data_IF_977038284053
#
_entry.id   IF_977038284053
#
_cell.length_a   1.000
_cell.length_b   1.000
_cell.length_c   1.000
_cell.angle_alpha   90.00
_cell.angle_beta   90.00
_cell.angle_gamma   90.00
#
_symmetry.space_group_name_H-M   'P 1'
#
loop_
_entity.id
_entity.type
_entity.pdbx_description
1 polymer ?
#
# COMPACT_ATOMS: atom_id res chain seq x y z
N UNK A 1 -57.23 -2.61 -54.73
CA UNK A 1 -56.75 -1.77 -53.56
C UNK A 1 -55.72 -2.69 -52.50
N UNK A 2 -54.75 -2.58 -52.40
CA UNK A 2 -53.87 -3.04 -51.44
C UNK A 2 -53.73 -2.15 -50.26
N UNK A 3 -53.65 -3.28 -49.27
CA UNK A 3 -53.71 -2.68 -48.29
C UNK A 3 -52.47 -3.02 -47.83
N UNK A 4 -51.70 -1.96 -47.28
CA UNK A 4 -49.82 -1.75 -46.38
C UNK A 4 -50.17 -2.53 -45.21
N UNK A 5 -49.71 -3.32 -44.75
CA UNK A 5 -49.51 -3.79 -43.30
C UNK A 5 -47.94 -2.61 -42.73
N UNK A 6 -48.19 -1.73 -42.03
CA UNK A 6 -47.15 -1.41 -41.70
C UNK A 6 -46.27 -2.44 -39.99
N UNK A 7 -45.46 -2.64 -40.16
CA UNK A 7 -44.86 -3.32 -38.98
C UNK A 7 -44.23 -2.81 -38.50
N UNK A 8 -44.54 -2.37 -37.45
CA UNK A 8 -43.39 -1.48 -35.96
C UNK A 8 -43.17 -2.47 -35.50
N UNK A 9 -41.58 -1.98 -35.95
CA UNK A 9 -40.24 -2.85 -35.27
C UNK A 9 -40.28 -1.76 -33.95
N UNK A 10 -40.51 -2.03 -32.44
CA UNK A 10 -40.09 -1.62 -31.48
C UNK A 10 -38.99 -2.29 -31.10
N UNK A 11 -37.90 -1.43 -31.61
CA UNK A 11 -36.28 -1.64 -31.07
C UNK A 11 -36.68 -1.41 -29.14
N UNK A 12 -36.89 -2.34 -28.38
CA UNK A 12 -36.23 -2.43 -26.94
C UNK A 12 -35.27 -2.11 -26.75
N UNK A 13 -34.56 -0.56 -26.98
CA UNK A 13 -33.11 -0.22 -26.22
C UNK A 13 -33.19 -0.60 -24.61
N UNK A 14 -32.38 -2.17 -24.19
CA UNK A 14 -32.40 -2.13 -22.50
C UNK A 14 -31.02 -1.65 -22.80
N UNK A 15 -31.56 -0.26 -22.00
CA UNK A 15 -30.08 0.43 -21.31
C UNK A 15 -29.30 -0.44 -20.07
N UNK A 16 -28.65 -1.03 -20.30
CA UNK A 16 -27.90 -1.77 -19.11
C UNK A 16 -27.43 -1.11 -18.27
N UNK A 17 -28.00 -0.11 -17.08
CA UNK A 17 -27.37 0.54 -16.38
C UNK A 17 -26.57 -0.48 -15.44
N UNK A 18 -24.70 -0.39 -15.62
CA UNK A 18 -23.56 -0.57 -15.33
C UNK A 18 -23.72 0.07 -13.95
N UNK A 19 -23.92 -0.56 -12.69
CA UNK A 19 -23.47 0.63 -11.91
C UNK A 19 -22.15 0.73 -11.70
N UNK A 20 -21.46 1.86 -11.90
CA UNK A 20 -20.31 2.19 -12.11
C UNK A 20 -19.66 1.78 -10.16
N UNK A 21 -18.59 0.76 -10.67
CA UNK A 21 -18.37 0.84 -9.15
C UNK A 21 -17.28 1.95 -8.70
N UNK A 22 -17.82 3.07 -7.42
CA UNK A 22 -17.00 4.01 -6.71
C UNK A 22 -16.05 2.86 -6.64
N UNK A 23 -15.01 2.68 -7.26
CA UNK A 23 -13.56 2.79 -6.64
C UNK A 23 -12.82 3.99 -6.22
N UNK A 24 -13.43 3.35 -4.67
CA UNK A 24 -13.33 4.84 -4.08
C UNK A 24 -11.44 5.05 -3.32
N UNK A 25 -10.60 5.62 -3.91
CA UNK A 25 -9.91 6.05 -4.07
C UNK A 25 -9.03 5.74 -2.08
N UNK A 26 -8.06 4.79 -1.94
CA UNK A 26 -7.49 4.99 -0.48
C UNK A 26 -7.00 6.11 0.43
N UNK A 27 -8.06 6.78 0.68
CA UNK A 27 -8.44 8.10 1.43
C UNK A 27 -8.65 7.27 2.97
N UNK A 28 -7.84 7.55 3.89
CA UNK A 28 -7.63 7.02 5.36
C UNK A 28 -8.58 8.26 6.14
N UNK A 29 -9.71 8.03 6.49
CA UNK A 29 -10.63 8.69 7.13
C UNK A 29 -10.24 8.83 8.33
N UNK A 30 -9.64 8.05 8.90
CA UNK A 30 -9.39 8.70 10.65
C UNK A 30 -7.58 8.00 10.68
N UNK A 31 -6.78 9.22 10.74
CA UNK A 31 -5.19 8.98 10.99
C UNK A 31 -4.76 9.24 12.64
N UNK A 32 -3.90 9.21 12.79
CA UNK A 32 -3.41 7.39 12.74
C UNK A 32 -4.12 6.35 12.86
N UNK A 33 -3.57 5.17 11.70
CA UNK A 33 -4.16 3.71 11.98
C UNK A 33 -2.95 3.11 12.02
N UNK A 34 -3.38 2.16 12.97
CA UNK A 34 -1.81 1.81 13.54
C UNK A 34 -2.45 -0.18 13.55
N UNK A 35 -1.31 -1.14 13.26
CA UNK A 35 -1.41 -2.27 13.11
C UNK A 35 -0.03 -2.60 14.39
N UNK A 36 -0.53 -3.75 15.29
CA UNK A 36 0.64 -4.42 15.83
C UNK A 36 -0.11 -5.64 15.85
N UNK A 37 1.61 -6.91 15.41
CA UNK A 37 1.81 -7.81 15.82
C UNK A 37 2.57 -8.46 16.76
N UNK A 38 2.80 -9.49 17.15
CA UNK A 38 4.08 -10.12 18.25
C UNK A 38 5.48 -9.53 17.62
N UNK A 39 5.52 -9.35 16.49
CA UNK A 39 7.40 -8.61 16.30
C UNK A 39 7.32 -7.50 15.65
N UNK A 40 6.04 -7.01 14.92
CA UNK A 40 6.41 -5.63 14.49
C UNK A 40 5.07 -5.06 14.72
N UNK A 41 5.50 -3.39 14.61
CA UNK A 41 4.15 -2.28 14.63
C UNK A 41 4.22 -1.36 13.55
N UNK A 42 3.35 -0.93 12.65
CA UNK A 42 3.19 -0.76 11.52
C UNK A 42 2.14 0.38 11.85
N UNK A 43 2.67 1.82 11.37
CA UNK A 43 1.66 2.99 12.00
C UNK A 43 1.68 4.13 10.82
N UNK A 44 0.19 4.27 10.38
CA UNK A 44 0.04 5.13 9.06
C UNK A 44 -0.13 6.65 9.58
N UNK A 45 0.39 7.44 9.55
CA UNK A 45 -0.23 9.43 9.79
C UNK A 45 0.05 10.36 8.49
N UNK A 46 -0.31 11.03 8.90
CA UNK A 46 -0.48 12.32 7.87
C UNK A 46 0.58 12.78 7.52
N UNK A 47 0.94 13.24 6.59
CA UNK A 47 2.34 13.88 6.01
C UNK A 47 2.73 14.95 6.96
N UNK A 48 4.02 15.01 7.35
CA UNK A 48 4.78 15.83 8.07
C UNK A 48 4.65 17.57 7.37
N UNK A 49 4.29 18.29 8.10
CA UNK A 49 5.07 19.71 7.34
C UNK A 49 6.37 19.82 7.30
N UNK A 50 6.77 19.99 6.00
CA UNK A 50 8.18 19.98 5.67
C UNK A 50 8.27 20.90 4.74
N UNK A 51 8.97 22.07 4.18
CA UNK A 51 9.05 23.09 3.22
C UNK A 51 9.38 22.06 1.75
N UNK A 52 10.22 21.21 1.97
CA UNK A 52 10.41 20.12 0.69
C UNK A 52 9.26 19.47 0.18
N UNK A 53 8.01 19.14 0.77
CA UNK A 53 7.02 18.31 0.56
C UNK A 53 6.25 18.59 -0.39
N UNK A 54 6.15 17.76 -1.44
CA UNK A 54 5.27 17.40 -2.83
C UNK A 54 4.01 17.35 -1.86
N UNK A 55 3.32 18.23 -1.82
CA UNK A 55 1.87 18.39 -1.69
C UNK A 55 1.22 17.51 -2.23
N UNK A 56 -0.01 16.93 -1.71
CA UNK A 56 -1.05 16.04 -2.53
C UNK A 56 -1.27 16.83 -3.60
N UNK A 57 -1.62 16.11 -4.62
CA UNK A 57 -2.13 16.93 -5.89
C UNK A 57 -3.64 16.03 -6.24
N UNK A 58 -4.87 16.56 -6.20
CA UNK A 58 -5.88 16.21 -6.22
C UNK A 58 -6.30 15.46 -7.56
N UNK A 59 -6.82 14.34 -7.74
CA UNK A 59 -6.77 13.26 -8.40
C UNK A 59 -5.58 12.49 -9.23
N UNK A 60 -4.63 12.74 -8.27
CA UNK A 60 -3.22 11.91 -8.53
C UNK A 60 -2.88 11.59 -7.07
N UNK A 61 -2.44 12.34 -6.68
CA UNK A 61 -1.68 11.15 -5.04
C UNK A 61 -2.44 11.89 -3.80
N UNK A 62 -2.21 11.15 -2.57
CA UNK A 62 -2.36 11.46 -1.40
C UNK A 62 -1.01 11.27 -0.78
N UNK A 63 -0.26 12.24 0.57
CA UNK A 63 0.58 12.02 1.00
C UNK A 63 0.43 11.51 2.32
N UNK A 64 1.38 10.75 2.87
CA UNK A 64 1.40 9.84 4.26
C UNK A 64 2.46 9.65 4.66
N UNK A 65 2.80 9.71 5.56
CA UNK A 65 4.07 9.08 6.88
C UNK A 65 3.82 7.81 7.18
N UNK A 66 4.52 7.16 7.50
CA UNK A 66 4.64 5.61 7.79
C UNK A 66 5.49 5.47 9.60
N UNK A 67 5.48 4.68 10.57
CA UNK A 67 6.93 4.37 11.04
C UNK A 67 6.60 3.20 11.58
N UNK A 68 7.46 2.18 11.30
CA UNK A 68 7.86 1.38 11.50
C UNK A 68 8.53 0.80 12.74
N UNK A 69 8.43 -0.55 13.59
CA UNK A 69 8.76 -0.94 14.76
C UNK A 69 9.10 -2.08 14.80
N UNK A 70 10.13 -2.85 15.58
CA UNK A 70 10.44 -3.89 15.97
C UNK A 70 9.92 -4.14 17.82
N UNK A 71 8.77 -4.24 17.62
CA UNK A 71 7.96 -4.92 19.03
C UNK A 71 8.43 -5.92 20.16
N UNK A 72 8.83 -6.77 19.45
CA UNK A 72 8.95 -8.08 19.40
C UNK A 72 10.67 -8.87 19.87
N UNK A 73 10.95 -9.79 19.54
CA UNK A 73 12.57 -10.25 19.26
C UNK A 73 13.56 -9.53 18.45
N UNK A 74 14.94 -9.59 19.13
CA UNK A 74 16.10 -9.52 17.68
C UNK A 74 16.04 -9.93 16.92
N UNK A 75 15.52 -9.21 15.71
CA UNK A 75 16.34 -9.42 14.41
C UNK A 75 17.71 -9.31 13.77
N UNK A 76 18.24 -10.71 12.98
CA UNK A 76 19.44 -10.49 12.54
C UNK A 76 19.45 -9.57 11.19
N UNK A 77 18.64 -9.73 10.13
CA UNK A 77 18.02 -9.24 9.02
C UNK A 77 16.78 -8.52 9.22
N UNK A 78 16.27 -7.58 8.46
CA UNK A 78 15.42 -6.60 8.07
C UNK A 78 15.16 -6.23 6.86
N UNK A 79 13.81 -6.08 5.93
CA UNK A 79 14.00 -5.35 5.08
C UNK A 79 11.97 -5.31 5.14
N UNK A 80 11.90 -3.91 4.59
CA UNK A 80 10.69 -3.27 4.45
C UNK A 80 10.34 -3.30 2.53
N UNK A 81 9.35 -3.29 2.54
CA UNK A 81 8.75 -3.53 0.94
C UNK A 81 7.18 -2.75 1.23
N UNK A 82 7.12 -2.07 0.37
CA UNK A 82 5.89 -1.22 -0.10
C UNK A 82 5.26 -1.00 -1.14
N UNK A 83 4.18 -1.39 -1.27
CA UNK A 83 3.42 -1.91 -2.20
C UNK A 83 2.12 -1.08 -2.46
N UNK A 84 1.90 -0.67 -3.55
CA UNK A 84 -0.18 -0.12 -3.75
C UNK A 84 -0.82 -1.19 -4.21
N UNK A 85 -2.23 -1.34 -4.48
CA UNK A 85 -2.97 -2.09 -5.60
C UNK A 85 -3.14 -1.27 -6.82
N UNK A 86 -3.13 -2.07 -8.05
CA UNK A 86 -3.63 -1.12 -9.18
C UNK A 86 -5.47 -1.63 -9.33
N UNK A 87 -6.50 -1.09 -8.72
CA UNK A 87 -7.67 -1.12 -8.78
C UNK A 87 -8.55 -2.20 -10.25
N UNK A 88 -9.24 -2.92 -9.74
CA UNK A 88 -9.46 -3.93 -10.76
C UNK A 88 -8.22 -4.82 -11.15
N UNK A 89 -7.18 -5.02 -11.28
CA UNK A 89 -6.17 -5.85 -10.56
C UNK A 89 -5.56 -6.59 -9.90
N UNK A 90 -4.68 -7.88 -9.93
CA UNK A 90 -3.94 -8.46 -8.91
C UNK A 90 -2.48 -8.16 -9.06
N UNK A 91 -2.47 -6.96 -9.62
CA UNK A 91 -0.92 -6.32 -10.11
C UNK A 91 -0.49 -5.62 -8.65
N UNK A 92 0.71 -6.05 -8.02
CA UNK A 92 1.14 -4.85 -6.87
C UNK A 92 2.35 -4.04 -7.73
N UNK A 93 1.96 -2.55 -7.23
CA UNK A 93 3.10 -1.39 -7.49
C UNK A 93 4.04 -1.25 -6.69
N UNK A 94 5.32 -0.98 -6.83
CA UNK A 94 6.11 -0.94 -5.25
C UNK A 94 6.28 0.69 -5.40
N UNK A 95 6.31 1.30 -4.32
CA UNK A 95 5.95 2.54 -4.29
C UNK A 95 7.83 3.22 -3.71
N UNK A 96 8.86 2.05 -3.71
CA UNK A 96 9.94 2.47 -3.46
C UNK A 96 10.82 0.94 -4.79
N UNK A 97 10.18 1.23 -5.93
CA UNK A 97 10.67 0.42 -6.67
C UNK A 97 12.43 1.37 -7.25
N UNK A 98 13.22 0.15 -7.88
CA UNK A 98 14.23 0.63 -8.30
C UNK A 98 13.97 0.11 -9.87
N UNK A 99 13.85 1.42 -10.34
CA UNK A 99 13.45 1.75 -11.37
C UNK A 99 14.52 0.81 -13.02
N UNK A 100 15.35 0.75 -12.39
CA UNK A 100 16.29 -0.35 -13.58
C UNK A 100 16.24 -1.92 -12.95
N UNK A 101 15.81 -2.05 -12.14
CA UNK A 101 15.72 -3.80 -11.19
C UNK A 101 17.31 -4.11 -10.91
N UNK A 102 18.10 -3.59 -10.50
CA UNK A 102 19.74 -3.35 -10.26
C UNK A 102 19.63 -3.00 -9.07
N UNK A 103 18.50 -2.81 -8.10
CA UNK A 103 18.67 -2.42 -6.48
C UNK A 103 19.52 -3.82 -5.54
N UNK A 104 20.46 -4.22 -5.95
CA UNK A 104 21.43 -5.24 -5.13
C UNK A 104 21.17 -5.41 -4.09
N UNK A 105 20.09 -5.20 -3.45
CA UNK A 105 19.88 -5.45 -1.58
C UNK A 105 21.19 -5.82 -1.05
N UNK A 106 21.91 -5.38 -0.89
CA UNK A 106 23.56 -5.68 -0.09
C UNK A 106 22.92 -6.04 1.42
N UNK A 107 23.21 -7.28 2.01
CA UNK A 107 22.67 -8.38 3.22
C UNK A 107 23.22 -7.57 4.19
N UNK A 108 24.30 -6.22 4.18
CA UNK A 108 24.44 -5.42 5.02
C UNK A 108 23.53 -4.08 5.50
N UNK A 109 22.83 -3.93 4.15
CA UNK A 109 21.76 -2.96 4.34
C UNK A 109 20.46 -3.42 5.04
N UNK A 110 20.67 -4.99 5.24
CA UNK A 110 19.32 -5.57 5.80
C UNK A 110 19.89 -5.65 7.28
N UNK A 111 20.97 -6.13 7.97
CA UNK A 111 21.78 -6.14 8.81
C UNK A 111 21.81 -4.60 9.57
N UNK A 112 22.27 -3.57 9.14
CA UNK A 112 22.06 -2.32 9.60
C UNK A 112 20.73 -1.90 9.85
N UNK A 113 19.91 -1.98 9.32
CA UNK A 113 18.36 -1.78 9.37
C UNK A 113 18.11 -2.69 10.19
N UNK A 114 18.34 -4.05 10.60
CA UNK A 114 17.16 -4.53 11.41
C UNK A 114 18.04 -4.06 13.09
N UNK A 115 19.76 -3.55 13.28
CA UNK A 115 20.46 -3.36 14.67
C UNK A 115 19.60 -1.92 14.46
N UNK A 116 19.23 -1.19 13.73
CA UNK A 116 18.41 0.19 14.16
C UNK A 116 17.39 -0.23 14.79
N UNK A 117 16.42 -1.32 14.15
CA UNK A 117 15.14 -1.34 14.85
C UNK A 117 15.13 -1.96 16.03
N UNK A 118 16.61 -3.24 16.44
CA UNK A 118 16.64 -3.36 17.30
C UNK A 118 16.46 -2.56 18.83
N UNK A 119 17.61 -1.50 18.55
CA UNK A 119 17.86 -0.53 19.60
C UNK A 119 16.69 0.95 20.06
N UNK A 120 14.99 0.06 18.95
CA UNK A 120 14.39 0.44 19.35
C UNK A 120 14.68 1.93 18.62
N UNK A 121 15.19 2.43 17.46
CA UNK A 121 14.88 3.34 16.75
C UNK A 121 13.67 2.87 15.55
N UNK A 122 13.14 3.39 15.22
CA UNK A 122 11.48 3.23 13.90
C UNK A 122 12.61 3.70 12.90
N UNK A 123 11.71 3.06 11.88
CA UNK A 123 11.95 3.53 10.26
C UNK A 123 10.91 4.33 10.16
N UNK A 124 11.61 5.44 9.55
CA UNK A 124 10.32 6.46 9.23
C UNK A 124 10.57 6.65 7.66
N UNK A 125 8.96 6.56 6.85
CA UNK A 125 8.57 7.07 5.79
C UNK A 125 8.28 8.20 5.40
N UNK A 126 8.69 9.15 5.43
CA UNK A 126 8.33 10.55 5.52
C UNK A 126 7.72 10.91 4.29
N UNK A 127 6.79 11.50 4.35
CA UNK A 127 5.68 11.89 3.12
C UNK A 127 5.80 11.27 1.61
N UNK A 128 5.58 9.80 1.98
CA UNK A 128 5.35 8.82 0.89
C UNK A 128 3.78 9.09 -0.39
N UNK A 129 4.22 9.16 -1.58
CA UNK A 129 3.34 9.33 -2.36
C UNK A 129 2.55 8.16 -2.56
N UNK A 130 0.92 8.23 -2.05
CA UNK A 130 0.01 6.66 -2.39
C UNK A 130 -0.74 7.62 -3.68
N UNK A 131 -0.71 7.01 -4.62
CA UNK A 131 -1.57 7.41 -5.93
C UNK A 131 -3.46 6.89 -5.49
N UNK A 132 -3.88 7.97 -5.54
CA UNK A 132 -5.47 7.91 -5.10
C UNK A 132 -6.44 7.29 -5.94
N UNK A 133 -5.58 6.78 -6.70
CA UNK A 133 -6.52 5.44 -7.81
C UNK A 133 -6.82 4.34 -6.45
N UNK A 134 -5.55 4.14 -5.58
CA UNK A 134 -5.09 3.06 -4.76
C UNK A 134 -6.61 2.90 -3.83
N UNK A 135 -6.53 1.30 -3.65
CA UNK A 135 -7.37 1.50 -2.81
C UNK A 135 -6.57 0.26 -1.73
N UNK A 136 -5.71 0.13 -1.44
CA UNK A 136 -5.03 -0.96 -0.24
C UNK A 136 -3.46 -0.49 -0.84
N UNK A 137 -2.72 -0.12 0.43
CA UNK A 137 -1.87 0.36 0.54
C UNK A 137 -1.26 -1.33 1.70
N UNK A 138 -0.02 -1.61 1.05
CA UNK A 138 0.44 -3.57 1.76
C UNK A 138 2.16 -2.66 2.12
N UNK A 139 2.02 -3.66 3.50
CA UNK A 139 3.69 -3.46 3.69
C UNK A 139 4.27 -4.86 4.26
N UNK A 140 5.06 -4.90 3.19
CA UNK A 140 5.24 -6.84 3.56
C UNK A 140 6.94 -6.47 4.81
N UNK A 141 7.07 -6.61 5.78
CA UNK A 141 8.65 -7.04 6.48
C UNK A 141 9.06 -8.10 6.47
N UNK A 142 10.29 -8.65 5.94
CA UNK A 142 10.89 -9.93 5.83
C UNK A 142 12.10 -9.68 6.64
N UNK A 143 12.42 -10.37 7.58
CA UNK A 143 13.19 -10.75 8.53
C UNK A 143 14.00 -11.93 8.77
N UNK A 144 14.75 -12.15 9.45
CA UNK A 144 15.52 -13.03 9.92
C UNK A 144 15.63 -13.03 11.85
N UNK A 145 15.27 -13.93 11.92
CA UNK A 145 15.59 -13.85 13.37
C UNK A 145 17.00 -14.05 14.25
N UNK A 146 17.61 -13.24 15.19
CA UNK A 146 18.52 -13.27 15.34
C UNK A 146 18.99 -14.83 16.25
N UNK A 147 20.11 -15.83 15.95
CA UNK A 147 20.30 -17.47 16.32
C UNK A 147 19.34 -18.05 15.45
N UNK A 148 18.59 -17.07 14.08
CA UNK A 148 17.56 -18.58 13.29
C UNK A 148 17.69 -17.77 11.42
N UNK A 149 18.96 -17.55 11.38
CA UNK A 149 19.21 -16.29 10.04
C UNK A 149 19.15 -17.33 8.80
N UNK A 150 18.64 -18.55 8.89
CA UNK A 150 18.47 -19.79 7.71
C UNK A 150 17.33 -19.61 7.67
N UNK A 151 16.25 -19.22 8.04
CA UNK A 151 15.11 -18.90 8.04
C UNK A 151 14.34 -17.17 7.35
N UNK A 152 13.98 -17.20 6.48
CA UNK A 152 13.18 -15.77 6.60
C UNK A 152 12.10 -15.84 7.01
N UNK A 153 11.25 -15.36 7.82
CA UNK A 153 9.98 -14.54 8.35
C UNK A 153 9.57 -13.63 7.59
N UNK A 154 7.66 -13.41 7.29
CA UNK A 154 7.52 -12.64 6.68
C UNK A 154 5.86 -12.17 7.24
N UNK A 155 5.95 -10.84 7.34
CA UNK A 155 4.28 -10.04 7.68
C UNK A 155 3.85 -9.40 6.81
N UNK A 156 2.82 -9.48 6.44
CA UNK A 156 2.08 -8.15 5.48
C UNK A 156 1.06 -7.74 6.32
N UNK A 157 1.53 -6.33 7.09
CA UNK A 157 0.09 -5.28 7.10
C UNK A 157 -0.75 -4.71 5.87
N UNK A 158 -1.72 -4.98 6.13
CA UNK A 158 -2.61 -4.14 4.79
C UNK A 158 -3.49 -3.44 5.00
N UNK A 159 -3.37 -1.64 4.96
CA UNK A 159 -4.24 -0.99 5.32
C UNK A 159 -5.28 -0.58 4.22
N UNK A 160 -6.48 -0.20 4.20
CA UNK A 160 -7.41 0.33 3.76
C UNK A 160 -8.44 1.25 3.52
N UNK A 161 -9.52 1.85 3.36
CA UNK A 161 -9.84 2.88 3.62
C UNK A 161 -11.03 2.60 5.02
N UNK A 162 -11.38 1.52 5.30
CA UNK A 162 -12.29 1.14 6.60
C UNK A 162 -10.91 0.47 7.49
N UNK A 163 -9.86 0.90 7.44
CA UNK A 163 -9.20 0.78 8.35
C UNK A 163 -7.94 -0.71 8.08
N UNK A 164 -7.67 -1.81 9.37
CA UNK A 164 -7.34 -2.92 9.29
C UNK A 164 -8.25 -3.76 8.89
N UNK A 165 -7.94 -4.55 7.79
CA UNK A 165 -8.61 -5.97 7.55
C UNK A 165 -7.45 -7.25 8.16
#
# INVERSE_FOLDING_TARGET
MKKMRFTSCVILVVSIMIPALDTKALTFNVLPIKQVTKQWSVEVSKAKADKNVSWPEKGKYNTYSMEIKNVGNDAATAEIQMYRNKPDSTTRLSLFGCPDGKCKKQIEDAQSLARSLNNGNPVQYLNFMLAEEATELEVDIIWTQKGQEGRDLKETFRFTENGVN
#
